data_IF_883650354323
#
_entry.id   IF_883650354323
#
_cell.length_a   1.000
_cell.length_b   1.000
_cell.length_c   1.000
_cell.angle_alpha   90.00
_cell.angle_beta   90.00
_cell.angle_gamma   90.00
#
_symmetry.space_group_name_H-M   'P 1'
#
loop_
_entity.id
_entity.type
_entity.pdbx_description
1 polymer ?
#
# COMPACT_ATOMS: atom_id res chain seq x y z
N UNK A 1 17.35 -10.35 -59.41
CA UNK A 1 16.48 -10.85 -58.34
C UNK A 1 17.75 -9.94 -56.98
N UNK A 2 17.32 -9.61 -56.10
CA UNK A 2 17.22 -9.27 -54.73
C UNK A 2 17.50 -10.03 -54.14
N UNK A 3 18.06 -10.37 -53.33
CA UNK A 3 18.12 -11.51 -51.97
C UNK A 3 17.98 -10.68 -51.29
N UNK A 4 16.65 -10.59 -50.47
CA UNK A 4 16.63 -9.81 -49.30
C UNK A 4 16.77 -10.84 -48.15
N UNK A 5 18.04 -10.46 -47.28
CA UNK A 5 18.72 -11.03 -46.43
C UNK A 5 17.82 -10.86 -44.86
N UNK A 6 17.19 -12.18 -44.60
CA UNK A 6 16.62 -12.14 -43.23
C UNK A 6 17.45 -11.81 -41.99
N UNK A 7 16.66 -10.73 -41.05
CA UNK A 7 17.72 -10.33 -39.82
C UNK A 7 17.88 -11.23 -39.18
N UNK A 8 19.27 -11.57 -38.65
CA UNK A 8 19.75 -12.67 -37.50
C UNK A 8 18.80 -12.32 -36.03
N UNK A 9 18.93 -14.01 -35.26
CA UNK A 9 18.21 -13.15 -34.20
C UNK A 9 19.59 -12.19 -33.22
N UNK A 10 18.79 -11.42 -32.10
CA UNK A 10 19.44 -10.66 -31.36
C UNK A 10 20.28 -11.25 -30.40
N UNK A 11 21.73 -11.46 -30.22
CA UNK A 11 22.53 -12.24 -29.18
C UNK A 11 21.91 -12.41 -27.73
N UNK A 12 21.63 -13.67 -27.06
CA UNK A 12 20.84 -13.48 -25.68
C UNK A 12 21.07 -13.01 -24.51
N UNK A 13 21.43 -11.55 -24.70
CA UNK A 13 22.47 -10.61 -23.79
C UNK A 13 22.37 -9.30 -23.87
N UNK A 14 20.71 -8.65 -24.74
CA UNK A 14 20.59 -7.45 -24.46
C UNK A 14 20.11 -7.36 -23.34
N UNK A 15 20.14 -5.94 -22.14
CA UNK A 15 19.18 -5.53 -21.18
C UNK A 15 18.50 -4.35 -21.61
N UNK A 16 17.60 -4.52 -21.72
CA UNK A 16 16.39 -3.23 -21.76
C UNK A 16 15.89 -2.73 -20.77
N UNK A 17 16.14 -1.16 -20.88
CA UNK A 17 15.47 -0.29 -19.46
C UNK A 17 15.50 1.14 -20.06
N UNK A 18 14.94 2.10 -19.04
CA UNK A 18 14.36 3.27 -19.63
C UNK A 18 15.24 4.42 -19.17
N UNK A 19 15.62 5.33 -19.53
CA UNK A 19 16.87 5.93 -18.83
C UNK A 19 16.61 6.98 -18.13
N UNK A 20 16.63 7.55 -16.71
CA UNK A 20 16.37 7.85 -15.96
C UNK A 20 15.80 9.34 -15.89
N UNK A 21 16.77 9.84 -17.02
CA UNK A 21 16.71 11.64 -17.42
C UNK A 21 15.44 11.64 -18.30
N UNK A 22 15.44 10.87 -19.66
CA UNK A 22 14.42 11.25 -20.52
C UNK A 22 13.58 10.38 -20.59
N UNK A 23 13.54 9.20 -19.86
CA UNK A 23 12.07 8.14 -19.86
C UNK A 23 12.45 7.30 -20.93
N UNK A 24 13.21 7.29 -22.28
CA UNK A 24 12.94 6.85 -23.42
C UNK A 24 13.90 5.36 -23.11
N UNK A 25 13.62 4.17 -23.72
CA UNK A 25 14.15 2.79 -23.53
C UNK A 25 15.35 3.38 -24.52
N UNK A 26 16.07 2.41 -23.69
CA UNK A 26 17.48 1.94 -24.11
C UNK A 26 17.43 0.42 -23.95
N UNK A 27 18.50 -0.05 -24.86
CA UNK A 27 19.27 -1.60 -25.52
C UNK A 27 20.26 -1.57 -25.27
N UNK A 28 21.15 -2.20 -24.22
CA UNK A 28 22.66 -2.22 -24.14
C UNK A 28 22.88 -3.43 -23.47
N UNK A 29 24.66 -4.06 -23.96
CA UNK A 29 25.05 -5.27 -23.90
C UNK A 29 24.69 -5.81 -22.26
N UNK A 30 24.75 -6.63 -21.75
CA UNK A 30 24.64 -7.32 -20.68
C UNK A 30 26.11 -7.21 -19.60
N UNK A 31 26.86 -6.81 -20.78
CA UNK A 31 28.53 -6.74 -20.37
C UNK A 31 28.41 -5.34 -19.44
N UNK A 32 27.83 -4.62 -19.77
CA UNK A 32 28.07 -3.18 -19.79
C UNK A 32 26.60 -3.16 -18.30
N UNK A 33 25.94 -3.73 -17.97
CA UNK A 33 25.31 -3.98 -16.57
C UNK A 33 26.05 -3.51 -15.47
N UNK A 34 25.98 -2.22 -14.68
CA UNK A 34 26.44 -1.85 -13.51
C UNK A 34 27.41 -1.14 -14.42
N UNK A 35 27.47 -0.84 -15.42
CA UNK A 35 28.17 0.56 -15.94
C UNK A 35 26.86 2.11 -16.24
N UNK A 36 28.10 3.06 -16.04
CA UNK A 36 27.56 4.31 -16.40
C UNK A 36 27.46 4.75 -17.67
N UNK A 37 26.67 5.04 -18.74
CA UNK A 37 26.68 5.27 -19.64
C UNK A 37 25.53 6.71 -20.30
N UNK A 38 25.99 7.52 -20.91
CA UNK A 38 25.55 8.48 -21.39
C UNK A 38 24.55 8.04 -22.37
N UNK A 39 23.15 8.59 -21.88
CA UNK A 39 22.15 8.33 -22.76
C UNK A 39 22.27 8.72 -23.98
N UNK A 40 21.92 7.95 -25.27
CA UNK A 40 22.22 8.09 -26.50
C UNK A 40 21.13 9.48 -27.01
N UNK A 41 20.02 9.47 -26.21
CA UNK A 41 18.66 10.25 -26.72
C UNK A 41 18.73 11.73 -25.96
N UNK A 42 19.43 11.66 -24.51
CA UNK A 42 19.71 13.21 -24.05
C UNK A 42 20.75 13.55 -23.42
N UNK A 43 22.13 12.32 -23.94
CA UNK A 43 23.37 12.94 -23.49
C UNK A 43 23.52 12.46 -21.63
N UNK A 44 22.08 12.34 -21.41
CA UNK A 44 22.40 12.65 -19.29
C UNK A 44 23.38 11.22 -19.37
N UNK A 45 23.85 11.40 -18.31
CA UNK A 45 23.97 10.19 -17.29
C UNK A 45 23.55 9.18 -16.86
N UNK A 46 23.49 7.84 -17.67
CA UNK A 46 22.41 6.71 -17.35
C UNK A 46 23.20 5.76 -16.48
N UNK A 47 22.79 5.30 -15.73
CA UNK A 47 23.29 3.66 -14.76
C UNK A 47 22.98 2.21 -15.72
N UNK A 48 23.30 1.55 -16.10
CA UNK A 48 22.43 0.20 -16.73
C UNK A 48 22.43 -0.17 -15.35
N UNK A 49 20.76 -0.57 -15.21
CA UNK A 49 20.72 -2.26 -14.20
C UNK A 49 21.27 -2.52 -14.18
N UNK A 50 22.08 -3.38 -13.27
CA UNK A 50 22.69 -4.78 -12.25
C UNK A 50 21.50 -5.40 -12.10
N UNK A 51 21.41 -6.50 -13.09
CA UNK A 51 20.61 -7.54 -12.38
C UNK A 51 20.26 -7.70 -10.64
N UNK A 52 21.11 -7.56 -9.78
CA UNK A 52 21.45 -7.59 -8.60
C UNK A 52 20.83 -6.14 -7.67
N UNK A 53 19.89 -5.70 -8.39
CA UNK A 53 18.76 -4.63 -7.63
C UNK A 53 17.45 -5.06 -7.37
N UNK A 54 17.42 -6.04 -7.65
CA UNK A 54 16.23 -7.04 -7.03
C UNK A 54 16.00 -7.38 -5.53
N UNK A 55 15.65 -6.63 -4.64
CA UNK A 55 15.52 -7.06 -3.27
C UNK A 55 15.13 -8.66 -3.35
N UNK A 56 15.79 -9.65 -2.93
CA UNK A 56 16.10 -10.39 -2.47
C UNK A 56 14.52 -10.97 -1.91
N UNK A 57 13.77 -12.61 -3.11
CA UNK A 57 12.47 -12.33 -2.68
C UNK A 57 12.28 -13.37 -0.98
N UNK A 58 13.65 -13.98 -0.54
CA UNK A 58 13.56 -13.82 0.80
C UNK A 58 13.04 -12.55 1.77
N UNK A 59 14.16 -11.54 1.38
CA UNK A 59 13.95 -10.43 2.43
C UNK A 59 12.48 -9.76 2.09
N UNK A 60 12.06 -9.42 0.80
CA UNK A 60 10.41 -9.39 0.60
C UNK A 60 9.48 -10.62 1.88
N UNK A 61 9.73 -11.37 1.49
CA UNK A 61 9.19 -12.15 2.69
C UNK A 61 9.34 -12.14 4.17
N UNK A 62 10.55 -11.94 4.38
CA UNK A 62 10.44 -11.56 6.01
C UNK A 62 10.16 -10.21 6.29
N UNK A 63 9.94 -9.31 5.54
CA UNK A 63 9.22 -7.72 5.28
C UNK A 63 7.74 -8.18 5.35
N UNK A 64 7.03 -9.11 4.76
CA UNK A 64 5.88 -9.27 4.99
C UNK A 64 5.20 -10.14 6.32
N UNK A 65 6.19 -11.14 6.33
CA UNK A 65 5.57 -11.70 7.38
C UNK A 65 5.85 -11.06 8.98
N UNK A 66 6.52 -9.85 9.06
CA UNK A 66 6.88 -8.84 9.80
C UNK A 66 5.38 -7.80 9.87
N UNK A 67 5.02 -7.34 9.00
CA UNK A 67 4.10 -6.78 8.33
C UNK A 67 3.09 -7.33 8.62
N UNK A 68 2.51 -8.62 8.42
CA UNK A 68 1.87 -9.03 9.19
C UNK A 68 1.33 -9.44 10.40
N UNK A 69 2.51 -9.33 11.32
CA UNK A 69 2.57 -10.12 12.78
C UNK A 69 2.00 -8.49 13.33
N UNK A 70 2.30 -7.81 12.76
CA UNK A 70 2.23 -6.32 13.14
C UNK A 70 0.49 -6.21 13.43
N UNK A 71 0.10 -5.86 12.18
CA UNK A 71 -1.02 -5.79 11.42
C UNK A 71 -2.41 -6.59 12.47
N UNK A 72 -1.68 -7.95 12.59
CA UNK A 72 -2.50 -8.30 13.28
C UNK A 72 -2.30 -8.16 14.83
N UNK A 73 -1.39 -7.48 15.15
CA UNK A 73 -1.25 -6.97 16.74
C UNK A 73 -2.70 -5.58 16.46
N UNK A 74 -2.65 -4.68 15.73
CA UNK A 74 -3.31 -3.85 15.38
C UNK A 74 -4.43 -4.16 15.48
N UNK A 75 -4.92 -5.24 14.54
CA UNK A 75 -6.40 -5.63 14.37
C UNK A 75 -7.06 -5.98 15.79
N UNK A 76 -6.19 -6.52 16.55
CA UNK A 76 -6.93 -7.13 17.94
C UNK A 76 -7.35 -5.76 18.96
N UNK A 77 -5.91 -5.20 19.11
CA UNK A 77 -6.25 -3.82 19.74
C UNK A 77 -7.26 -2.88 19.33
N UNK A 78 -7.41 -2.68 18.22
CA UNK A 78 -9.08 -2.11 17.43
C UNK A 78 -10.15 -2.44 17.73
N UNK A 79 -9.86 -4.26 17.88
CA UNK A 79 -11.17 -5.13 18.00
C UNK A 79 -11.59 -4.37 19.93
N UNK A 80 -10.60 -4.63 20.63
CA UNK A 80 -10.57 -4.45 21.54
C UNK A 80 -11.47 -2.97 22.07
N UNK A 81 -11.02 -2.08 21.51
CA UNK A 81 -11.75 -0.79 21.65
C UNK A 81 -13.06 -0.97 20.96
N UNK A 82 -13.26 -1.04 19.85
CA UNK A 82 -14.77 -1.50 19.41
C UNK A 82 -15.36 -2.10 20.57
N UNK A 83 -15.11 -3.12 21.08
CA UNK A 83 -15.59 -3.91 22.62
C UNK A 83 -15.97 -3.29 23.41
N UNK A 84 -14.73 -2.37 23.84
CA UNK A 84 -15.34 -1.06 25.27
C UNK A 84 -16.07 -0.18 24.25
N UNK A 85 -16.55 0.53 23.75
CA UNK A 85 -17.64 1.46 22.92
C UNK A 85 -18.64 0.78 22.95
N UNK A 86 -18.77 -0.14 22.34
CA UNK A 86 -20.10 -0.75 22.64
C UNK A 86 -20.48 -0.84 24.19
N UNK A 87 -19.77 -1.66 24.90
CA UNK A 87 -20.08 -1.73 26.34
C UNK A 87 -20.54 -0.61 27.06
N UNK A 88 -19.65 0.83 26.45
CA UNK A 88 -20.24 2.08 27.01
C UNK A 88 -21.26 2.59 26.37
N UNK A 89 -21.71 2.95 25.08
CA UNK A 89 -23.16 2.58 24.26
C UNK A 89 -24.09 2.33 25.09
N UNK A 90 -23.58 0.63 25.56
CA UNK A 90 -25.06 0.11 25.71
C UNK A 90 -25.15 0.75 27.21
N UNK A 91 -24.33 1.02 27.84
CA UNK A 91 -24.73 1.77 29.30
C UNK A 91 -25.38 3.17 29.38
N UNK A 92 -25.03 3.68 28.19
CA UNK A 92 -25.59 5.14 27.93
C UNK A 92 -27.07 5.14 27.53
N UNK A 93 -27.12 3.99 26.64
CA UNK A 93 -28.78 3.78 26.22
C UNK A 93 -29.71 3.24 27.29
N UNK A 94 -29.12 2.22 28.20
CA UNK A 94 -29.56 1.87 29.52
C UNK A 94 -30.06 3.56 30.18
N UNK A 95 -28.86 4.30 30.55
CA UNK A 95 -29.23 5.52 31.14
C UNK A 95 -30.34 6.51 30.89
N UNK A 96 -30.32 6.89 29.40
CA UNK A 96 -31.13 7.46 28.91
C UNK A 96 -32.45 6.91 28.90
N UNK A 97 -32.70 5.49 28.41
CA UNK A 97 -34.07 4.78 28.90
C UNK A 97 -34.87 5.48 29.91
N UNK A 98 -34.01 5.29 31.33
CA UNK A 98 -34.39 5.27 32.75
C UNK A 98 -34.19 7.18 32.79
N UNK A 99 -33.61 7.61 32.19
CA UNK A 99 -33.90 9.26 32.09
C UNK A 99 -35.11 9.26 31.81
N UNK A 100 -35.58 8.58 30.26
CA UNK A 100 -36.82 9.72 29.64
C UNK A 100 -37.99 8.62 30.42
N UNK A 101 -38.21 7.48 31.03
CA UNK A 101 -38.99 6.79 31.91
C UNK A 101 -39.25 7.89 33.15
N UNK A 102 -38.53 8.27 34.04
CA UNK A 102 -38.46 9.31 34.93
C UNK A 102 -38.84 11.41 34.23
N UNK A 103 -38.58 11.48 33.14
CA UNK A 103 -39.47 12.39 32.31
C UNK A 103 -41.00 12.55 32.23
N UNK A 104 -41.31 11.37 31.79
CA UNK A 104 -42.72 10.43 31.92
C UNK A 104 -43.58 10.98 32.96
N UNK A 105 -42.54 10.49 34.14
CA UNK A 105 -43.41 10.64 35.08
C UNK A 105 -43.46 11.77 36.04
N UNK A 106 -42.69 12.62 35.37
CA UNK A 106 -42.80 14.09 35.78
C UNK A 106 -43.58 14.75 34.99
N UNK A 107 -43.58 15.29 34.00
CA UNK A 107 -44.59 15.24 32.82
C UNK A 107 -46.17 15.13 33.36
N UNK A 108 -46.44 13.67 34.14
CA UNK A 108 -47.78 13.37 34.47
C UNK A 108 -47.57 14.29 36.27
N UNK A 109 -46.77 14.40 36.84
CA UNK A 109 -46.99 14.82 37.56
C UNK A 109 -46.74 15.96 37.84
N UNK A 110 -46.73 17.07 36.95
CA UNK A 110 -46.69 18.15 36.85
C UNK A 110 -48.58 18.34 36.11
N UNK A 111 -48.67 17.21 35.28
CA UNK A 111 -50.18 17.83 34.73
C UNK A 111 -50.92 17.30 36.03
N UNK A 112 -50.69 16.99 36.50
CA UNK A 112 -51.77 16.69 37.71
C UNK A 112 -51.74 17.65 38.73
N UNK A 113 -50.90 18.87 39.10
CA UNK A 113 -50.78 19.70 39.46
C UNK A 113 -51.54 20.82 38.83
N UNK A 114 -51.18 20.97 37.68
CA UNK A 114 -51.42 22.27 36.84
C UNK A 114 -53.47 22.14 36.62
N UNK A 115 -53.97 20.81 36.88
CA UNK A 115 -55.59 20.33 36.70
C UNK A 115 -56.57 20.84 38.26
#
# INVERSE_FOLDING_TARGET
>A
MHSARAPAPPPAGDIRFNCDVCKRPLIVDAAAAGMTLNCQHCGGPTIIPSVSSRVSTADQLTDIERKLKENESQRTEVTSYINQLCIQIHRWKLRLQTLNERKIELEAELGALQR
#
